data_IF_189751887444
#
_entry.id   IF_189751887444
#
_cell.length_a   1.000
_cell.length_b   1.000
_cell.length_c   1.000
_cell.angle_alpha   90.00
_cell.angle_beta   90.00
_cell.angle_gamma   90.00
#
_symmetry.space_group_name_H-M   'P 1'
#
loop_
_entity.id
_entity.type
_entity.pdbx_description
1 polymer ?
#
# COMPACT_ATOMS: atom_id res chain seq x y z
N UNK A 1 20.16 -24.89 -30.17
CA UNK A 1 19.66 -23.68 -29.35
C UNK A 1 18.28 -22.82 -29.55
N UNK A 2 17.70 -23.38 -28.73
CA UNK A 2 16.32 -22.88 -28.97
C UNK A 2 15.69 -21.43 -28.91
N UNK A 3 15.57 -21.23 -30.09
CA UNK A 3 14.75 -19.97 -29.87
C UNK A 3 13.24 -20.01 -29.25
N UNK A 4 13.21 -19.01 -28.23
CA UNK A 4 11.76 -18.29 -27.78
C UNK A 4 11.58 -17.47 -28.32
N UNK A 5 10.98 -17.73 -28.88
CA UNK A 5 9.90 -16.42 -29.69
C UNK A 5 8.56 -16.11 -29.13
N UNK A 6 8.66 -15.24 -28.19
CA UNK A 6 7.58 -14.83 -27.34
C UNK A 6 6.19 -14.70 -28.58
N UNK A 7 4.75 -15.38 -28.95
CA UNK A 7 4.24 -14.99 -29.90
C UNK A 7 3.13 -14.05 -29.03
N UNK A 8 3.09 -13.20 -29.62
CA UNK A 8 2.03 -11.89 -29.00
C UNK A 8 0.52 -12.56 -30.07
N UNK A 9 0.10 -13.04 -28.66
CA UNK A 9 -1.41 -13.12 -28.49
C UNK A 9 -2.37 -12.18 -28.59
N UNK A 10 -2.98 -11.67 -29.99
CA UNK A 10 -3.55 -10.49 -30.31
C UNK A 10 -4.92 -10.76 -29.69
N UNK A 11 -5.06 -10.69 -28.27
CA UNK A 11 -6.74 -10.40 -27.50
C UNK A 11 -6.37 -10.39 -26.21
N UNK A 12 -5.58 -9.45 -25.83
CA UNK A 12 -5.08 -8.77 -24.11
C UNK A 12 -5.66 -7.24 -24.64
N UNK A 13 -7.52 -7.33 -24.88
CA UNK A 13 -7.86 -6.19 -24.84
C UNK A 13 -8.91 -6.39 -23.18
N UNK A 14 -8.52 -5.32 -22.30
CA UNK A 14 -9.71 -4.86 -21.67
C UNK A 14 -9.80 -5.97 -20.10
N UNK A 15 -8.76 -6.17 -19.47
CA UNK A 15 -9.23 -5.84 -18.07
C UNK A 15 -8.02 -6.14 -17.01
N UNK A 16 -7.53 -4.48 -16.64
CA UNK A 16 -6.88 -4.08 -15.79
C UNK A 16 -6.78 -4.97 -14.06
N UNK A 17 -6.39 -6.29 -14.14
CA UNK A 17 -6.13 -6.91 -12.45
C UNK A 17 -5.66 -8.10 -12.07
N UNK A 18 -5.15 -8.87 -13.17
CA UNK A 18 -4.39 -9.92 -13.06
C UNK A 18 -2.81 -9.60 -13.99
N UNK A 19 -3.15 -8.98 -14.93
CA UNK A 19 -2.02 -8.71 -15.92
C UNK A 19 -0.93 -7.33 -15.48
N UNK A 20 -1.42 -6.54 -14.60
CA UNK A 20 -1.05 -5.45 -14.21
C UNK A 20 0.11 -5.72 -12.89
N UNK A 21 -0.64 -7.00 -11.88
CA UNK A 21 0.68 -6.72 -11.06
C UNK A 21 1.64 -8.09 -11.58
N UNK A 22 1.16 -9.29 -12.63
CA UNK A 22 1.84 -9.69 -12.78
C UNK A 22 3.24 -9.01 -13.88
N UNK A 23 3.24 -8.20 -14.05
CA UNK A 23 4.15 -7.35 -14.85
C UNK A 23 5.17 -6.90 -14.03
N UNK A 24 4.73 -6.64 -12.75
CA UNK A 24 5.84 -6.01 -11.74
C UNK A 24 6.60 -6.95 -11.32
N UNK A 25 6.30 -8.17 -11.16
CA UNK A 25 6.86 -8.89 -10.29
C UNK A 25 7.80 -10.00 -11.36
N UNK A 26 7.69 -9.88 -12.96
CA UNK A 26 8.53 -10.99 -13.58
C UNK A 26 9.75 -10.13 -13.74
N UNK A 27 9.60 -8.73 -13.86
CA UNK A 27 11.16 -7.97 -13.40
C UNK A 27 11.86 -8.14 -12.24
N UNK A 28 11.81 -9.24 -11.60
CA UNK A 28 12.32 -9.14 -10.10
C UNK A 28 13.76 -10.47 -10.29
N UNK A 29 14.16 -10.17 -10.97
CA UNK A 29 15.45 -11.06 -11.26
C UNK A 29 17.02 -10.35 -10.50
N UNK A 30 16.89 -9.17 -9.62
CA UNK A 30 17.86 -8.82 -9.42
C UNK A 30 18.43 -8.27 -7.98
N UNK A 31 18.52 -9.14 -6.74
CA UNK A 31 18.46 -8.79 -5.68
C UNK A 31 18.81 -7.44 -4.94
N UNK A 32 19.42 -7.23 -5.54
CA UNK A 32 20.25 -5.52 -5.67
C UNK A 32 19.55 -3.99 -6.44
N UNK A 33 18.48 -4.45 -7.08
CA UNK A 33 18.09 -3.40 -7.74
C UNK A 33 17.19 -2.42 -7.40
N UNK A 34 17.20 -1.10 -7.55
CA UNK A 34 16.19 0.02 -7.38
C UNK A 34 14.61 -0.07 -7.47
N UNK A 35 14.65 -1.12 -8.05
CA UNK A 35 13.07 -1.59 -8.50
C UNK A 35 11.94 -2.06 -7.57
N UNK A 36 12.67 -2.28 -6.22
CA UNK A 36 11.84 -2.95 -5.05
C UNK A 36 11.33 -1.90 -4.13
N UNK A 37 9.85 -2.20 -3.92
CA UNK A 37 9.42 -1.18 -3.64
C UNK A 37 10.27 -0.19 -2.54
N UNK A 38 9.88 0.93 -2.88
CA UNK A 38 10.81 2.35 -1.95
C UNK A 38 9.32 2.12 -0.72
N UNK A 39 10.33 2.17 0.44
CA UNK A 39 9.27 2.54 1.33
C UNK A 39 9.04 3.72 2.09
N UNK A 40 10.11 4.22 1.13
CA UNK A 40 10.33 5.73 2.27
C UNK A 40 9.50 6.61 1.23
N UNK A 41 9.03 6.58 -0.11
CA UNK A 41 8.17 6.86 -0.75
C UNK A 41 6.82 6.73 -0.53
N UNK A 42 6.64 5.77 0.59
CA UNK A 42 5.27 5.41 1.26
C UNK A 42 4.76 6.20 2.57
N UNK A 43 5.53 7.36 2.61
CA UNK A 43 4.82 9.21 3.27
C UNK A 43 3.88 9.43 2.30
N UNK A 44 4.37 10.09 0.85
CA UNK A 44 3.50 10.31 0.13
C UNK A 44 2.46 8.65 -1.41
N UNK A 45 1.80 8.32 -0.31
CA UNK A 45 1.06 7.09 -0.77
C UNK A 45 0.43 7.39 -2.07
N UNK A 46 -0.10 8.36 -2.37
CA UNK A 46 -1.19 9.01 -3.22
C UNK A 46 -0.36 9.32 -4.77
N UNK A 47 0.70 9.96 -4.61
CA UNK A 47 1.40 10.06 -5.53
C UNK A 47 2.64 9.39 -5.74
N UNK A 48 2.52 8.01 -5.27
CA UNK A 48 3.68 6.57 -5.66
C UNK A 48 4.03 6.50 -7.19
N UNK A 49 5.48 6.39 -7.44
CA UNK A 49 5.55 6.34 -8.25
C UNK A 49 6.98 5.16 -8.57
N UNK A 50 6.61 4.01 -9.22
CA UNK A 50 7.61 3.06 -9.66
C UNK A 50 8.62 3.27 -11.00
N UNK A 51 9.78 3.23 -10.56
CA UNK A 51 10.27 2.88 -11.77
C UNK A 51 10.55 1.52 -12.39
N UNK A 52 10.42 1.45 -13.82
CA UNK A 52 10.60 0.19 -14.70
C UNK A 52 11.58 0.24 -15.69
N UNK A 53 12.25 -0.69 -15.88
CA UNK A 53 12.97 -0.66 -16.92
C UNK A 53 12.42 -1.65 -17.90
N UNK A 54 11.59 -1.35 -18.82
CA UNK A 54 11.15 -1.93 -20.12
C UNK A 54 11.88 -2.83 -21.26
N UNK A 55 13.05 -2.59 -20.67
CA UNK A 55 14.26 -3.16 -21.57
C UNK A 55 15.60 -3.32 -20.78
N UNK A 56 16.82 -4.21 -21.21
CA UNK A 56 17.98 -4.36 -20.78
C UNK A 56 18.88 -3.11 -21.15
N UNK A 57 18.29 -2.14 -22.25
CA UNK A 57 19.14 -1.27 -22.80
C UNK A 57 18.43 -0.14 -22.34
N UNK A 58 17.54 0.32 -21.95
CA UNK A 58 16.15 1.56 -22.40
C UNK A 58 16.33 2.61 -20.48
N UNK A 59 16.10 3.50 -20.97
CA UNK A 59 15.91 4.59 -19.64
C UNK A 59 14.73 4.09 -18.93
N UNK A 60 14.68 3.84 -17.74
CA UNK A 60 13.95 4.22 -16.62
C UNK A 60 12.80 5.10 -16.76
N UNK A 61 11.33 3.94 -16.89
CA UNK A 61 10.09 5.06 -16.63
C UNK A 61 9.99 4.93 -15.69
N UNK A 62 9.19 6.23 -15.04
CA UNK A 62 8.68 6.68 -14.04
C UNK A 62 6.93 6.09 -14.20
N UNK A 63 6.50 5.06 -13.28
CA UNK A 63 4.85 4.85 -13.72
C UNK A 63 4.34 4.92 -12.97
N UNK A 64 3.02 6.13 -12.56
CA UNK A 64 1.95 6.18 -11.32
C UNK A 64 1.53 5.18 -10.80
N UNK A 65 1.00 4.56 -9.45
CA UNK A 65 0.56 3.47 -8.89
C UNK A 65 -0.13 4.01 -8.07
N UNK A 66 -1.29 3.17 -8.23
CA UNK A 66 -2.38 3.14 -6.82
C UNK A 66 -1.70 1.84 -5.60
N UNK A 67 -0.68 2.58 -5.08
CA UNK A 67 0.12 1.71 -3.86
C UNK A 67 -1.33 0.92 -2.91
N UNK A 68 -2.15 2.21 -2.81
CA UNK A 68 -3.52 1.33 -1.34
C UNK A 68 -4.23 0.29 -2.24
N UNK A 69 -4.57 0.51 -3.52
CA UNK A 69 -4.93 -1.00 -4.49
C UNK A 69 -4.35 -2.26 -4.41
N UNK A 70 -2.98 -2.01 -4.73
CA UNK A 70 -1.79 -2.72 -4.64
C UNK A 70 -1.82 -3.71 -3.23
N UNK A 71 -1.64 -2.71 -2.20
CA UNK A 71 -1.18 -3.39 -0.66
C UNK A 71 -2.72 -4.10 -0.70
N UNK A 72 -3.91 -3.51 -1.02
CA UNK A 72 -5.32 -4.40 -0.62
C UNK A 72 -5.20 -5.91 -1.32
N UNK A 73 -4.77 -5.80 -2.55
CA UNK A 73 -4.82 -6.79 -2.92
C UNK A 73 -3.69 -7.99 -2.94
N UNK A 74 -3.26 -7.81 -2.42
CA UNK A 74 -1.72 -8.64 -1.96
C UNK A 74 -2.08 -8.99 -0.19
N UNK A 75 -2.60 -8.51 0.65
CA UNK A 75 -2.82 -8.82 1.92
C UNK A 75 -4.09 -9.79 1.32
N UNK A 76 -4.98 -10.06 0.33
CA UNK A 76 -6.49 -10.77 0.36
C UNK A 76 -7.78 -10.20 0.91
N UNK A 77 -8.00 -8.83 1.42
CA UNK A 77 -8.76 -8.73 2.21
C UNK A 77 -9.78 -8.32 1.35
N UNK A 78 -11.04 -8.97 1.90
CA UNK A 78 -12.82 -8.54 1.62
C UNK A 78 -12.62 -7.26 1.77
N UNK A 79 -12.90 -6.34 0.91
CA UNK A 79 -13.19 -5.02 1.40
C UNK A 79 -14.99 -4.56 2.18
N UNK A 80 -15.43 -3.93 2.17
CA UNK A 80 -16.50 -3.64 3.36
C UNK A 80 -16.76 -1.95 3.11
N UNK A 81 -15.86 -1.14 3.44
CA UNK A 81 -15.76 -0.25 3.72
C UNK A 81 -14.42 0.74 2.82
N UNK A 82 -14.61 2.03 1.55
CA UNK A 82 -13.84 2.90 1.57
C UNK A 82 -14.50 4.15 2.04
N UNK A 83 -13.12 5.24 3.15
CA UNK A 83 -13.78 6.67 3.03
C UNK A 83 -12.12 7.46 2.99
N UNK A 84 -12.50 8.23 2.01
CA UNK A 84 -11.73 9.55 1.75
C UNK A 84 -11.38 10.40 2.78
N UNK A 85 -10.79 11.05 3.21
CA UNK A 85 -10.77 12.16 4.62
C UNK A 85 -9.21 12.96 4.10
N UNK A 86 -10.02 14.23 4.36
CA UNK A 86 -8.52 15.59 4.17
C UNK A 86 -8.98 16.06 5.64
N UNK A 87 -7.49 16.46 6.32
CA UNK A 87 -7.48 17.13 7.59
C UNK A 87 -6.33 18.19 7.54
N UNK A 88 -6.76 19.04 7.85
CA UNK A 88 -5.48 19.88 7.78
C UNK A 88 -4.77 19.96 5.97
N UNK A 89 -5.35 19.78 5.32
CA UNK A 89 -4.70 20.13 4.03
C UNK A 89 -4.04 18.52 3.35
N UNK A 90 -3.94 17.62 4.26
CA UNK A 90 -3.15 16.03 4.06
C UNK A 90 -4.90 15.27 3.40
N UNK A 91 -3.84 14.09 2.36
CA UNK A 91 -5.18 13.39 1.90
C UNK A 91 -4.87 11.64 3.33
N UNK A 92 -6.21 11.60 2.94
CA UNK A 92 -6.30 9.90 4.15
C UNK A 92 -7.33 9.06 3.26
N UNK A 93 -7.13 8.01 3.62
CA UNK A 93 -7.33 6.89 2.69
C UNK A 93 -7.46 5.84 4.32
N UNK A 94 -8.94 6.14 4.15
CA UNK A 94 -9.57 4.63 4.95
C UNK A 94 -10.08 3.02 4.58
N UNK A 95 -9.25 2.34 4.82
CA UNK A 95 -10.42 0.85 4.22
C UNK A 95 -10.67 -0.21 5.72
N UNK A 96 -11.51 -0.30 5.61
CA UNK A 96 -12.10 -1.45 5.98
C UNK A 96 -12.41 -2.39 5.47
N UNK A 97 -11.82 -3.86 5.83
CA UNK A 97 -12.08 -5.10 5.75
C UNK A 97 -12.27 -6.05 6.48
N UNK A 98 -12.35 -7.22 5.91
CA UNK A 98 -12.36 -8.86 6.54
C UNK A 98 -11.04 -9.50 6.13
N UNK A 99 -10.84 -10.75 6.71
CA UNK A 99 -10.00 -11.73 6.13
C UNK A 99 -9.59 -12.73 7.59
N UNK A 100 -10.35 -13.91 7.10
CA UNK A 100 -9.66 -15.12 7.93
C UNK A 100 -11.05 -15.19 9.27
N UNK A 101 -11.83 -14.28 9.25
CA UNK A 101 -13.10 -13.62 10.35
C UNK A 101 -12.06 -12.43 10.84
N UNK A 102 -11.11 -12.24 10.96
CA UNK A 102 -10.78 -10.65 11.31
C UNK A 102 -10.91 -9.86 10.63
N UNK A 103 -11.19 -8.58 11.37
CA UNK A 103 -11.28 -7.35 10.54
C UNK A 103 -10.34 -6.56 10.83
N UNK A 104 -10.07 -5.87 9.60
CA UNK A 104 -8.54 -4.78 9.35
C UNK A 104 -9.28 -3.23 9.12
N UNK A 105 -8.44 -2.30 9.58
CA UNK A 105 -8.98 -1.40 9.09
C UNK A 105 -7.22 -0.93 8.08
N UNK A 106 -7.11 -0.48 7.12
CA UNK A 106 -5.97 0.54 6.66
C UNK A 106 -6.11 1.48 6.49
N UNK A 107 -4.65 2.58 7.05
CA UNK A 107 -4.93 3.94 6.69
C UNK A 107 -3.99 4.21 5.65
N UNK A 108 -4.42 4.88 5.22
CA UNK A 108 -2.85 5.50 4.23
C UNK A 108 -2.97 6.98 4.84
N UNK A 109 -1.66 7.90 4.75
CA UNK A 109 -1.82 8.90 4.86
C UNK A 109 -0.60 9.81 4.44
N UNK A 110 -0.70 10.63 3.80
CA UNK A 110 0.21 11.81 3.82
C UNK A 110 0.95 12.46 5.14
N UNK A 111 2.04 12.38 4.95
CA UNK A 111 2.98 12.66 6.48
C UNK A 111 3.61 14.31 6.25
N UNK A 112 3.84 14.70 7.66
CA UNK A 112 4.20 15.74 7.85
C UNK A 112 5.60 15.25 8.70
N UNK A 113 6.43 16.24 9.08
CA UNK A 113 8.11 16.00 9.67
C UNK A 113 7.92 16.64 10.91
N UNK A 114 6.38 16.63 12.04
CA UNK A 114 6.94 17.40 12.97
C UNK A 114 5.94 16.95 13.89
N UNK A 115 5.91 16.74 15.44
CA UNK A 115 5.82 15.79 16.47
C UNK A 115 3.80 16.74 16.70
N UNK A 116 4.04 17.76 16.84
CA UNK A 116 2.25 18.26 17.04
C UNK A 116 1.81 17.75 15.97
N UNK A 117 1.94 17.68 14.73
CA UNK A 117 1.01 16.98 13.20
C UNK A 117 0.97 15.02 13.74
N UNK A 118 2.43 14.68 14.52
CA UNK A 118 1.55 13.22 14.84
C UNK A 118 1.17 12.86 16.04
N UNK A 119 0.66 13.93 16.63
CA UNK A 119 -0.37 13.74 17.80
C UNK A 119 -1.74 14.57 17.24
N UNK A 120 -1.68 15.04 16.22
CA UNK A 120 -3.45 15.90 15.36
C UNK A 120 -3.45 14.04 14.63
N UNK A 121 -2.71 13.45 13.86
CA UNK A 121 -2.47 12.44 13.15
C UNK A 121 -3.45 11.32 14.12
N UNK A 122 -2.88 10.91 15.20
CA UNK A 122 -3.31 10.00 15.77
C UNK A 122 -4.68 10.48 16.35
N UNK A 123 -5.37 11.30 16.95
CA UNK A 123 -6.60 11.61 17.28
C UNK A 123 -7.34 11.59 16.31
N UNK A 124 -7.20 11.66 15.02
CA UNK A 124 -7.89 12.09 13.71
C UNK A 124 -8.26 10.88 13.15
N UNK A 125 -6.82 10.14 13.55
CA UNK A 125 -7.68 8.58 13.44
C UNK A 125 -8.19 7.83 14.03
N UNK A 126 -8.00 8.02 15.64
CA UNK A 126 -9.16 7.35 16.43
C UNK A 126 -10.81 7.76 16.48
N UNK A 127 -10.73 8.90 15.82
CA UNK A 127 -11.78 9.69 15.61
C UNK A 127 -12.95 8.36 14.87
N UNK A 128 -11.99 8.62 13.87
CA UNK A 128 -12.36 7.94 12.24
C UNK A 128 -12.71 7.02 12.20
N UNK A 129 -12.27 5.88 13.19
CA UNK A 129 -11.99 4.82 13.37
C UNK A 129 -12.99 3.88 14.37
N UNK A 130 -13.51 5.17 15.46
CA UNK A 130 -14.46 5.12 16.70
C UNK A 130 -15.32 3.96 16.45
N UNK A 131 -16.28 3.57 15.30
CA UNK A 131 -17.34 3.58 14.98
C UNK A 131 -16.83 1.74 13.89
N UNK A 132 -16.10 1.97 13.69
CA UNK A 132 -15.92 0.76 13.06
C UNK A 132 -14.88 -0.19 13.66
N UNK A 133 -14.28 -0.27 14.82
CA UNK A 133 -13.67 -1.10 16.41
C UNK A 133 -12.95 -2.26 15.64
N UNK A 134 -12.19 -2.00 14.77
CA UNK A 134 -11.06 -3.08 13.69
C UNK A 134 -10.23 -3.96 15.00
N UNK A 135 -10.03 -5.26 14.63
CA UNK A 135 -9.38 -5.65 15.75
C UNK A 135 -7.89 -5.59 15.03
N UNK A 136 -7.50 -5.32 13.76
CA UNK A 136 -5.97 -4.88 13.14
C UNK A 136 -6.25 -3.62 12.58
N UNK A 137 -5.11 -2.68 12.81
CA UNK A 137 -4.92 -1.59 12.17
C UNK A 137 -3.88 -1.17 11.07
N UNK A 138 -3.56 -1.29 10.00
CA UNK A 138 -2.52 -1.05 8.85
C UNK A 138 -2.00 0.70 9.11
N UNK A 139 -1.03 0.75 9.26
CA UNK A 139 -0.61 2.44 9.15
C UNK A 139 0.92 2.34 8.30
N UNK A 140 0.52 3.55 7.22
CA UNK A 140 2.14 3.80 6.67
C UNK A 140 2.95 4.64 7.45
N UNK A 141 4.53 4.15 7.60
CA UNK A 141 5.42 5.15 8.17
C UNK A 141 5.52 4.57 9.51
N UNK A 142 6.30 3.86 9.90
CA UNK A 142 6.10 3.27 11.72
C UNK A 142 6.98 4.61 12.17
N UNK A 143 7.74 5.22 11.85
CA UNK A 143 8.90 6.22 12.56
C UNK A 143 7.93 7.17 12.62
N UNK A 144 6.88 7.47 11.97
CA UNK A 144 6.20 9.16 12.05
C UNK A 144 4.95 8.81 13.36
N UNK A 145 4.78 7.30 13.55
CA UNK A 145 3.28 7.14 14.25
C UNK A 145 3.71 6.74 15.52
N UNK A 146 2.72 7.86 16.16
CA UNK A 146 2.33 7.54 17.56
C UNK A 146 0.91 7.00 17.96
N UNK A 147 0.72 6.06 17.31
CA UNK A 147 -0.75 5.11 17.38
C UNK A 147 -0.06 4.19 18.96
N UNK A 148 -1.20 4.03 19.60
CA UNK A 148 -1.22 2.73 20.67
C UNK A 148 -2.26 2.17 20.64
N UNK A 149 -2.12 0.66 20.87
CA UNK A 149 -3.39 -0.55 20.54
C UNK A 149 -5.01 0.03 21.67
N UNK A 150 -4.75 1.01 22.20
CA UNK A 150 -5.89 1.58 22.85
C UNK A 150 -6.02 2.78 21.98
N UNK A 151 -7.56 2.48 21.55
CA UNK A 151 -8.34 3.44 21.00
C UNK A 151 -9.11 4.26 21.54
N UNK A 152 -9.35 4.00 23.02
CA UNK A 152 -10.53 4.68 24.01
C UNK A 152 -11.86 3.56 23.82
N UNK A 153 -12.20 3.34 22.91
CA UNK A 153 -13.74 2.71 22.46
C UNK A 153 -13.18 0.87 22.45
N UNK A 154 -12.59 0.60 21.78
CA UNK A 154 -11.55 -0.51 21.57
C UNK A 154 -10.44 -0.50 21.60
N UNK A 155 -10.25 -1.78 21.88
CA UNK A 155 -8.70 -2.35 21.94
C UNK A 155 -8.46 -2.74 20.13
N UNK A 156 -6.93 -2.37 19.38
CA UNK A 156 -6.47 -2.70 17.98
C UNK A 156 -5.14 -3.43 18.22
N UNK A 157 -4.89 -4.52 17.64
CA UNK A 157 -3.18 -4.40 17.18
C UNK A 157 -2.64 -3.80 16.33
N UNK A 158 -1.70 -3.16 15.77
CA UNK A 158 -1.72 -1.95 15.14
C UNK A 158 -0.04 -2.68 14.58
N UNK A 159 -0.04 -2.46 13.17
CA UNK A 159 0.67 -3.00 12.21
C UNK A 159 1.27 -1.89 11.21
N UNK A 160 2.41 -2.51 10.63
CA UNK A 160 2.91 -1.23 9.42
C UNK A 160 3.28 -2.24 8.10
N UNK A 161 2.33 -1.12 7.12
CA UNK A 161 2.59 -0.99 6.10
C UNK A 161 3.39 -1.15 5.38
N UNK A 162 4.69 -1.30 5.61
CA UNK A 162 6.25 -0.97 5.00
C UNK A 162 6.52 -2.45 5.09
N UNK A 163 6.70 -3.08 6.55
CA UNK A 163 7.45 -4.77 6.70
C UNK A 163 6.20 -5.77 6.02
N UNK A 164 5.13 -5.45 6.05
CA UNK A 164 4.08 -6.56 5.58
C UNK A 164 4.37 -6.76 3.90
N UNK A 165 4.20 -5.06 3.36
CA UNK A 165 4.01 -5.20 1.82
C UNK A 165 5.58 -5.90 1.34
N UNK A 166 6.38 -5.30 2.40
CA UNK A 166 7.80 -6.12 1.53
C UNK A 166 7.79 -7.63 1.51
N UNK A 167 6.84 -8.42 2.74
CA UNK A 167 6.91 -9.69 2.77
C UNK A 167 6.00 -10.14 2.12
N UNK A 168 4.75 -9.35 1.21
CA UNK A 168 4.09 -9.86 0.41
C UNK A 168 4.33 -10.00 -0.82
N UNK A 169 5.38 -8.74 -1.01
CA UNK A 169 6.22 -9.32 -2.74
C UNK A 169 6.89 -10.30 -2.98
N UNK A 170 7.51 -10.88 -1.94
CA UNK A 170 8.32 -11.46 -1.65
C UNK A 170 8.11 -12.97 -1.72
N UNK A 171 6.86 -13.25 -1.82
CA UNK A 171 5.88 -14.54 -1.63
C UNK A 171 5.53 -14.59 -3.59
#
# INVERSE_FOLDING_TARGET
LDNIELKENSQAQLNFGDDYLLKYFLDFETKDSPYLLNIEELKNPFAYKLKVNLSEVGESQEVVVDIPETFNYLLGIKLKKIKKRKNNGKDYLFILGEKEGQTYAIVWRELSNNEEEAKKDKEFIREELKDWKPQIVYTNCPNNTILTPDFGHFQAEIRYIEPEFKKLMEV
#
